data_IF_296023441000
#
_entry.id   IF_296023441000
#
_cell.length_a   1.000
_cell.length_b   1.000
_cell.length_c   1.000
_cell.angle_alpha   90.00
_cell.angle_beta   90.00
_cell.angle_gamma   90.00
#
_symmetry.space_group_name_H-M   'P 1'
#
loop_
_entity.id
_entity.type
_entity.pdbx_description
1 polymer ?
#
# COMPACT_ATOMS: atom_id res chain seq x y z
N UNK A 1 -38.53 -55.28 36.73
CA UNK A 1 -38.95 -55.86 37.66
C UNK A 1 -37.78 -56.45 38.78
N UNK A 2 -37.28 -55.63 39.46
CA UNK A 2 -35.74 -56.21 40.56
C UNK A 2 -36.13 -54.94 41.50
N UNK A 3 -34.72 -55.18 42.45
CA UNK A 3 -34.40 -54.30 43.17
C UNK A 3 -33.89 -53.14 43.05
N UNK A 4 -33.23 -53.09 41.81
CA UNK A 4 -32.77 -52.17 40.87
C UNK A 4 -33.59 -51.73 39.78
N UNK A 5 -33.28 -50.01 39.35
CA UNK A 5 -34.32 -49.60 38.39
C UNK A 5 -33.30 -48.59 37.96
N UNK A 6 -32.99 -48.69 36.59
CA UNK A 6 -31.87 -47.55 36.00
C UNK A 6 -32.46 -46.53 35.35
N UNK A 7 -32.66 -45.57 35.29
CA UNK A 7 -33.04 -44.44 34.78
C UNK A 7 -31.75 -43.68 33.39
N UNK A 8 -32.06 -43.43 32.47
CA UNK A 8 -31.60 -42.33 31.67
C UNK A 8 -32.09 -41.41 31.53
N UNK A 9 -31.15 -39.88 32.26
CA UNK A 9 -31.48 -38.52 32.30
C UNK A 9 -31.66 -37.97 30.90
N UNK A 10 -32.31 -37.14 30.73
CA UNK A 10 -32.09 -36.18 29.17
C UNK A 10 -31.77 -35.59 29.25
N UNK A 11 -30.79 -35.24 27.74
CA UNK A 11 -29.64 -34.69 27.34
C UNK A 11 -29.98 -33.03 27.98
N UNK A 12 -30.83 -32.55 28.36
CA UNK A 12 -31.33 -31.18 28.45
C UNK A 12 -30.63 -31.41 30.48
N UNK A 13 -31.30 -32.13 30.80
CA UNK A 13 -30.81 -32.49 32.66
C UNK A 13 -29.60 -32.54 32.77
N UNK A 14 -28.88 -33.43 31.83
CA UNK A 14 -27.24 -33.90 32.47
C UNK A 14 -26.60 -32.50 32.04
N UNK A 15 -26.93 -31.97 30.76
CA UNK A 15 -25.94 -30.38 30.38
C UNK A 15 -26.33 -29.51 31.18
N UNK A 16 -27.64 -29.62 32.04
CA UNK A 16 -28.08 -28.67 33.31
C UNK A 16 -26.98 -28.84 34.67
N UNK A 17 -27.06 -30.20 35.13
CA UNK A 17 -26.12 -30.88 36.21
C UNK A 17 -24.59 -30.47 36.13
N UNK A 18 -24.25 -30.89 34.38
CA UNK A 18 -22.76 -30.54 34.53
C UNK A 18 -22.54 -28.93 34.31
N UNK A 19 -23.58 -28.06 34.10
CA UNK A 19 -23.43 -26.37 33.97
C UNK A 19 -23.28 -25.92 35.38
N UNK A 20 -23.64 -27.13 36.11
CA UNK A 20 -24.14 -26.20 37.73
C UNK A 20 -22.83 -26.57 38.55
N UNK A 21 -21.92 -25.79 39.28
CA UNK A 21 -20.69 -25.99 40.22
C UNK A 21 -21.02 -26.80 41.49
N UNK A 22 -22.50 -26.37 41.77
CA UNK A 22 -23.14 -26.23 43.09
C UNK A 22 -23.99 -27.86 43.17
N UNK A 23 -24.35 -28.24 42.23
CA UNK A 23 -25.36 -30.03 42.44
C UNK A 23 -24.71 -30.89 41.23
N UNK A 24 -24.11 -32.03 42.47
CA UNK A 24 -23.47 -33.58 41.64
C UNK A 24 -22.26 -32.73 41.14
N UNK A 25 -22.04 -31.81 41.25
CA UNK A 25 -20.42 -31.47 40.49
C UNK A 25 -18.74 -32.60 41.20
N UNK A 26 -19.38 -33.09 42.74
CA UNK A 26 -18.66 -33.71 42.68
C UNK A 26 -19.25 -34.53 43.97
N UNK A 27 -18.50 -36.10 44.74
CA UNK A 27 -19.60 -36.81 45.56
C UNK A 27 -19.96 -36.18 46.92
N UNK A 28 -19.35 -34.91 47.19
CA UNK A 28 -19.68 -34.44 48.51
C UNK A 28 -20.82 -33.25 48.13
N UNK A 29 -20.78 -32.89 47.01
CA UNK A 29 -22.66 -32.23 46.45
C UNK A 29 -23.43 -32.79 45.47
N UNK A 30 -23.32 -33.83 45.92
CA UNK A 30 -24.50 -34.77 45.10
C UNK A 30 -25.45 -35.26 45.96
N UNK A 31 -26.29 -34.84 45.93
CA UNK A 31 -27.51 -35.72 47.34
C UNK A 31 -28.86 -35.80 45.77
N UNK A 32 -29.77 -36.55 46.48
CA UNK A 32 -31.40 -37.10 45.78
C UNK A 32 -31.87 -36.94 47.23
N UNK A 33 -33.76 -36.29 46.55
CA UNK A 33 -34.55 -36.14 47.54
C UNK A 33 -35.43 -36.82 46.54
N UNK A 34 -36.64 -37.72 46.93
CA UNK A 34 -37.51 -38.54 45.90
C UNK A 34 -38.51 -38.10 46.17
N UNK A 35 -39.87 -37.94 45.13
CA UNK A 35 -41.11 -37.83 45.99
C UNK A 35 -41.87 -38.91 46.20
N UNK A 36 -43.24 -39.13 47.09
CA UNK A 36 -44.18 -40.31 46.83
C UNK A 36 -44.46 -40.47 45.76
N UNK A 37 -44.50 -40.14 44.59
CA UNK A 37 -44.98 -40.08 43.33
C UNK A 37 -43.77 -40.88 42.29
N UNK A 38 -41.99 -41.25 42.58
CA UNK A 38 -41.43 -41.20 42.10
C UNK A 38 -41.58 -43.09 41.43
N UNK A 39 -41.93 -44.02 42.17
CA UNK A 39 -42.09 -44.98 41.95
C UNK A 39 -42.96 -45.77 42.82
N UNK A 40 -44.03 -46.89 42.19
CA UNK A 40 -44.80 -47.87 42.63
C UNK A 40 -44.37 -48.74 42.92
N UNK A 41 -44.58 -49.76 43.97
CA UNK A 41 -44.08 -51.03 44.53
C UNK A 41 -45.22 -52.22 43.32
N UNK A 42 -45.11 -53.27 43.97
CA UNK A 42 -45.67 -54.77 42.72
C UNK A 42 -46.70 -54.79 43.51
N UNK A 43 -47.10 -54.03 44.34
CA UNK A 43 -48.93 -53.89 44.90
C UNK A 43 -49.49 -52.47 45.16
N UNK A 44 -48.72 -51.56 44.11
CA UNK A 44 -49.35 -49.73 43.70
C UNK A 44 -49.18 -49.00 45.27
N UNK A 45 -47.78 -49.44 46.13
CA UNK A 45 -47.87 -49.00 47.45
C UNK A 45 -46.91 -47.77 46.68
N UNK A 46 -46.91 -46.53 46.85
CA UNK A 46 -45.73 -45.34 46.73
C UNK A 46 -44.42 -45.69 47.49
N UNK A 47 -43.19 -45.06 46.67
CA UNK A 47 -42.02 -45.29 47.60
C UNK A 47 -42.36 -44.17 48.83
N UNK A 48 -41.83 -44.52 49.99
CA UNK A 48 -41.08 -43.65 51.12
C UNK A 48 -40.79 -42.29 50.65
N UNK A 49 -41.13 -41.31 51.03
CA UNK A 49 -40.32 -39.58 50.29
C UNK A 49 -39.54 -39.22 51.07
N UNK A 50 -38.81 -38.64 50.96
CA UNK A 50 -36.87 -38.29 51.17
C UNK A 50 -37.21 -36.79 51.13
N UNK A 51 -37.47 -36.56 52.03
CA UNK A 51 -37.05 -34.46 52.25
C UNK A 51 -35.86 -34.56 51.88
N UNK A 52 -35.82 -32.93 51.71
CA UNK A 52 -34.50 -32.27 51.60
C UNK A 52 -33.47 -32.15 52.94
N UNK A 53 -34.14 -31.84 53.91
CA UNK A 53 -33.22 -32.58 55.48
C UNK A 53 -32.51 -34.14 55.79
N UNK A 54 -33.79 -35.32 55.05
CA UNK A 54 -33.14 -36.69 55.02
C UNK A 54 -32.25 -36.73 53.52
N UNK A 55 -31.90 -35.90 52.75
CA UNK A 55 -31.39 -35.96 51.26
C UNK A 55 -30.60 -37.10 51.51
N UNK A 56 -30.30 -37.88 50.93
CA UNK A 56 -29.58 -39.38 50.68
C UNK A 56 -27.89 -38.63 49.45
N UNK A 57 -26.75 -38.76 49.97
CA UNK A 57 -25.45 -38.61 49.70
C UNK A 57 -25.80 -39.81 48.59
N UNK A 58 -25.08 -39.79 47.31
CA UNK A 58 -24.51 -40.77 46.46
C UNK A 58 -23.52 -41.55 47.00
N UNK A 59 -23.40 -42.72 47.16
CA UNK A 59 -22.54 -44.03 48.12
C UNK A 59 -21.37 -44.24 46.86
N UNK A 60 -21.50 -43.94 45.39
CA UNK A 60 -20.86 -44.27 44.51
C UNK A 60 -20.77 -42.84 43.63
N UNK A 61 -19.68 -42.54 42.94
CA UNK A 61 -19.66 -41.34 42.22
C UNK A 61 -18.68 -41.34 41.19
N UNK A 62 -18.70 -41.15 39.88
CA UNK A 62 -18.07 -41.44 38.92
C UNK A 62 -17.71 -39.81 38.77
N UNK A 63 -16.54 -39.66 38.37
CA UNK A 63 -16.18 -38.43 38.03
C UNK A 63 -16.23 -37.96 36.68
N UNK A 64 -16.63 -37.02 35.80
CA UNK A 64 -16.58 -36.98 34.66
C UNK A 64 -14.94 -36.58 33.83
N UNK A 65 -14.63 -37.83 33.50
CA UNK A 65 -13.37 -37.83 32.58
C UNK A 65 -13.80 -38.22 31.48
N UNK A 66 -14.85 -37.25 30.64
CA UNK A 66 -14.97 -37.32 29.09
C UNK A 66 -14.66 -36.12 28.77
N UNK A 67 -13.82 -35.92 27.88
CA UNK A 67 -13.28 -34.56 27.11
C UNK A 67 -14.40 -33.74 26.06
N UNK A 68 -14.56 -32.74 25.86
CA UNK A 68 -15.66 -32.13 25.26
C UNK A 68 -15.03 -32.27 23.38
N UNK A 69 -15.63 -32.26 22.33
CA UNK A 69 -15.15 -31.94 21.62
C UNK A 69 -16.41 -30.93 20.51
N UNK A 70 -15.95 -30.48 19.42
CA UNK A 70 -16.53 -29.79 18.51
C UNK A 70 -17.01 -30.02 17.91
N UNK A 71 -18.65 -29.82 17.87
CA UNK A 71 -19.41 -29.93 16.83
C UNK A 71 -19.36 -29.52 15.87
N UNK A 72 -19.99 -27.71 16.28
CA UNK A 72 -19.45 -26.59 14.83
C UNK A 72 -19.18 -25.25 15.54
N UNK A 73 -18.87 -24.78 14.48
CA UNK A 73 -18.52 -23.34 14.74
C UNK A 73 -19.29 -22.47 13.27
N UNK A 74 -19.33 -20.93 13.88
CA UNK A 74 -19.59 -20.08 12.73
C UNK A 74 -18.65 -18.82 13.08
N UNK A 75 -18.06 -18.18 12.01
CA UNK A 75 -17.05 -17.44 11.90
C UNK A 75 -17.95 -16.26 11.18
N UNK A 76 -17.63 -14.73 11.39
CA UNK A 76 -18.39 -13.95 10.70
C UNK A 76 -17.45 -12.71 10.64
N UNK A 77 -16.94 -12.05 9.46
CA UNK A 77 -16.06 -11.23 9.26
C UNK A 77 -16.36 -9.85 9.29
N UNK A 78 -17.54 -9.60 9.35
CA UNK A 78 -18.25 -8.24 9.75
C UNK A 78 -17.93 -8.05 10.67
N UNK A 79 -18.91 -8.57 11.86
CA UNK A 79 -19.01 -8.47 13.27
C UNK A 79 -17.86 -8.74 13.87
N UNK A 80 -17.03 -9.78 13.55
CA UNK A 80 -15.86 -10.30 14.52
C UNK A 80 -16.43 -11.39 15.35
N UNK A 81 -17.80 -11.83 15.49
CA UNK A 81 -17.81 -13.40 16.27
C UNK A 81 -17.28 -14.56 15.87
N UNK A 82 -17.13 -15.41 16.27
CA UNK A 82 -16.68 -16.94 16.19
C UNK A 82 -17.24 -17.53 17.45
N UNK A 83 -18.09 -18.22 17.20
CA UNK A 83 -19.16 -19.12 18.09
C UNK A 83 -19.03 -20.36 17.48
N UNK A 84 -18.44 -21.30 18.92
CA UNK A 84 -17.70 -22.10 19.21
C UNK A 84 -19.13 -23.56 19.41
N UNK A 85 -19.81 -24.62 19.22
CA UNK A 85 -20.34 -25.36 19.98
C UNK A 85 -20.01 -26.60 19.98
N UNK A 86 -20.10 -26.75 21.39
CA UNK A 86 -19.61 -28.47 21.79
C UNK A 86 -20.56 -29.29 22.27
N UNK A 87 -20.23 -30.49 22.11
CA UNK A 87 -21.24 -31.18 22.43
C UNK A 87 -21.54 -31.68 24.05
N UNK A 88 -20.87 -30.85 25.04
CA UNK A 88 -21.21 -30.48 26.44
C UNK A 88 -20.43 -29.00 27.02
N UNK A 89 -20.99 -29.05 28.42
CA UNK A 89 -21.20 -27.44 28.56
C UNK A 89 -19.64 -27.63 29.19
N UNK A 90 -19.08 -25.75 28.39
CA UNK A 90 -17.58 -25.44 28.45
C UNK A 90 -17.84 -24.64 29.67
N UNK A 91 -16.25 -24.60 30.00
CA UNK A 91 -15.76 -23.56 30.78
C UNK A 91 -14.66 -22.41 30.43
N UNK A 92 -15.47 -21.21 30.03
CA UNK A 92 -15.11 -19.14 29.82
C UNK A 92 -14.36 -19.63 30.07
N UNK A 93 -13.75 -19.16 31.50
CA UNK A 93 -12.54 -18.79 31.87
C UNK A 93 -11.20 -19.48 31.84
N UNK A 94 -11.28 -20.43 31.27
CA UNK A 94 -10.43 -21.94 30.66
C UNK A 94 -9.74 -21.54 29.61
N UNK A 95 -10.75 -20.52 28.48
CA UNK A 95 -10.19 -20.24 27.03
C UNK A 95 -8.71 -19.61 26.81
N UNK A 96 -7.93 -20.36 26.17
CA UNK A 96 -6.62 -19.57 25.89
C UNK A 96 -6.99 -19.88 24.26
N UNK A 97 -7.19 -18.26 23.71
CA UNK A 97 -7.43 -18.27 22.32
C UNK A 97 -6.10 -18.04 21.59
N UNK A 98 -4.80 -18.10 22.25
CA UNK A 98 -3.38 -18.67 21.14
C UNK A 98 -3.41 -19.88 20.70
N UNK A 99 -4.22 -20.69 21.12
CA UNK A 99 -4.62 -22.00 21.15
C UNK A 99 -5.36 -22.38 20.00
N UNK A 100 -5.94 -20.82 19.17
CA UNK A 100 -6.85 -21.57 18.27
C UNK A 100 -6.55 -20.88 17.03
N UNK A 101 -6.08 -21.38 15.66
CA UNK A 101 -5.76 -21.07 14.73
C UNK A 101 -6.74 -21.06 13.41
N UNK A 102 -6.99 -20.32 12.45
CA UNK A 102 -7.79 -20.41 11.38
C UNK A 102 -6.32 -20.67 9.73
N UNK A 103 -7.06 -21.32 9.29
CA UNK A 103 -6.10 -22.02 8.02
C UNK A 103 -6.87 -22.33 6.61
N UNK A 104 -6.13 -22.39 5.89
CA UNK A 104 -6.56 -21.97 4.73
C UNK A 104 -7.12 -23.50 3.73
N UNK A 105 -6.73 -24.82 4.77
CA UNK A 105 -6.55 -26.15 4.00
C UNK A 105 -6.13 -27.24 5.07
N UNK A 106 -6.83 -28.28 4.90
CA UNK A 106 -6.14 -29.14 5.96
C UNK A 106 -4.48 -29.25 5.38
N UNK A 107 -3.70 -29.80 6.52
CA UNK A 107 -2.05 -29.86 6.41
C UNK A 107 -1.31 -28.37 5.83
N UNK A 108 -2.00 -27.21 5.74
CA UNK A 108 -1.34 -25.90 5.54
C UNK A 108 -0.87 -25.20 6.64
N UNK A 109 0.65 -24.96 5.94
CA UNK A 109 1.99 -24.36 6.45
C UNK A 109 1.34 -22.64 6.91
N UNK A 110 0.79 -22.38 6.36
CA UNK A 110 -0.20 -20.98 6.44
C UNK A 110 -1.09 -20.98 7.30
N UNK A 111 -1.35 -19.91 8.36
CA UNK A 111 -2.34 -19.67 9.61
C UNK A 111 -1.97 -18.83 10.18
N UNK A 112 -3.34 -18.39 10.55
CA UNK A 112 -3.58 -17.22 11.91
C UNK A 112 -3.62 -17.92 13.09
N UNK A 113 -2.69 -17.46 13.79
CA UNK A 113 -3.11 -17.76 15.21
C UNK A 113 -3.58 -16.57 16.28
N UNK A 114 -4.84 -16.87 16.93
CA UNK A 114 -6.26 -15.96 17.45
C UNK A 114 -4.61 -15.56 18.58
N UNK A 115 -4.91 -14.10 19.22
CA UNK A 115 -3.71 -13.40 20.16
C UNK A 115 -4.71 -13.38 21.63
N UNK A 116 -3.97 -12.82 22.24
CA UNK A 116 -4.80 -13.25 23.89
C UNK A 116 -5.88 -12.18 24.17
N UNK A 117 -5.74 -11.34 23.19
CA UNK A 117 -7.38 -9.90 22.86
C UNK A 117 -8.29 -10.66 22.63
N UNK A 118 -8.39 -11.62 21.85
CA UNK A 118 -10.12 -12.46 21.73
C UNK A 118 -10.09 -13.02 23.04
N UNK A 119 -11.92 -11.93 23.32
CA UNK A 119 -12.43 -12.12 24.67
C UNK A 119 -13.70 -13.17 24.27
N UNK A 120 -14.45 -13.89 25.60
CA UNK A 120 -15.72 -14.33 25.66
C UNK A 120 -16.54 -13.64 26.38
N UNK A 121 -17.83 -13.21 26.24
CA UNK A 121 -18.30 -13.49 27.96
C UNK A 121 -19.50 -13.86 28.07
N UNK A 122 -19.38 -15.45 27.18
CA UNK A 122 -20.55 -16.26 27.27
C UNK A 122 -20.56 -17.16 28.59
N UNK A 123 -21.77 -17.44 29.22
CA UNK A 123 -21.43 -18.16 31.01
C UNK A 123 -20.98 -19.48 30.18
N UNK A 124 -21.05 -20.21 31.27
CA UNK A 124 -21.22 -21.98 31.03
C UNK A 124 -21.87 -22.39 30.12
N UNK A 125 -21.34 -23.28 29.10
CA UNK A 125 -22.82 -23.97 28.67
C UNK A 125 -21.86 -24.25 27.16
N UNK A 126 -22.77 -24.85 26.35
CA UNK A 126 -22.22 -25.80 24.91
C UNK A 126 -21.81 -24.49 23.90
N UNK A 127 -22.00 -23.23 24.11
CA UNK A 127 -21.69 -22.54 22.81
C UNK A 127 -20.81 -21.32 23.81
N UNK A 128 -19.77 -20.88 22.83
CA UNK A 128 -18.91 -20.12 23.34
C UNK A 128 -18.76 -19.38 22.08
N UNK A 129 -18.90 -17.62 22.63
CA UNK A 129 -19.00 -16.98 21.51
C UNK A 129 -17.77 -16.02 21.96
N UNK A 130 -16.81 -16.08 20.77
CA UNK A 130 -15.55 -15.19 20.57
C UNK A 130 -15.74 -13.72 20.24
N UNK A 131 -15.18 -12.83 20.78
CA UNK A 131 -15.49 -11.64 20.15
C UNK A 131 -13.83 -11.33 19.76
N UNK A 132 -13.74 -11.47 18.35
CA UNK A 132 -12.05 -11.10 18.04
C UNK A 132 -11.35 -9.89 18.19
N UNK A 133 -10.39 -9.88 19.15
CA UNK A 133 -9.93 -8.38 18.80
C UNK A 133 -9.74 -7.60 17.00
N UNK A 134 -9.64 -6.37 16.92
CA UNK A 134 -9.38 -5.50 16.01
C UNK A 134 -8.09 -5.59 15.40
N UNK A 135 -6.89 -6.38 16.12
CA UNK A 135 -6.12 -7.00 15.38
C UNK A 135 -5.95 -8.43 14.98
N UNK A 136 -6.44 -9.15 15.64
CA UNK A 136 -7.16 -10.59 14.95
C UNK A 136 -7.78 -10.84 13.47
N UNK A 137 -8.80 -9.58 13.84
CA UNK A 137 -9.83 -9.21 13.09
C UNK A 137 -9.05 -8.74 11.56
N UNK A 138 -8.02 -7.64 11.80
CA UNK A 138 -7.07 -7.41 10.76
C UNK A 138 -6.17 -8.20 10.28
N UNK A 139 -5.81 -9.06 10.68
CA UNK A 139 -4.86 -9.86 10.58
C UNK A 139 -5.25 -10.63 9.48
N UNK A 140 -6.48 -12.01 9.94
CA UNK A 140 -7.60 -12.30 9.00
C UNK A 140 -7.84 -11.83 7.98
N UNK A 141 -7.99 -10.72 7.69
CA UNK A 141 -8.77 -9.79 6.79
C UNK A 141 -7.37 -9.18 6.12
N UNK A 142 -6.58 -9.31 6.20
CA UNK A 142 -5.23 -9.13 5.35
C UNK A 142 -4.40 -9.95 4.74
N UNK A 143 -5.20 -11.30 4.84
CA UNK A 143 -4.55 -12.40 4.04
C UNK A 143 -5.53 -12.68 2.98
N UNK A 144 -4.99 -13.93 1.56
CA UNK A 144 -5.19 -14.46 0.62
C UNK A 144 -6.33 -15.28 0.83
N UNK A 145 -6.13 -15.46 2.12
CA UNK A 145 -7.32 -17.34 2.55
C UNK A 145 -8.21 -16.32 3.89
N UNK A 146 -9.39 -17.74 4.13
CA UNK A 146 -10.64 -16.90 5.24
C UNK A 146 -11.42 -15.80 4.25
N UNK A 147 -11.60 -15.61 3.11
CA UNK A 147 -12.25 -14.97 2.66
C UNK A 147 -13.85 -15.96 1.99
N UNK A 148 -14.00 -16.95 2.23
CA UNK A 148 -14.84 -17.85 1.75
C UNK A 148 -15.39 -19.13 2.56
N UNK A 149 -16.09 -19.84 3.07
CA UNK A 149 -16.56 -21.15 3.70
C UNK A 149 -15.67 -22.39 3.49
N UNK A 150 -14.84 -21.96 1.89
CA UNK A 150 -14.25 -23.15 1.02
C UNK A 150 -12.56 -23.25 1.61
N UNK A 151 -12.22 -21.57 1.97
CA UNK A 151 -10.67 -21.75 2.30
C UNK A 151 -11.01 -21.11 4.15
N UNK A 152 -11.81 -21.92 4.41
CA UNK A 152 -11.57 -21.37 6.12
C UNK A 152 -11.75 -22.56 6.79
N UNK A 153 -10.88 -22.95 7.97
CA UNK A 153 -11.00 -24.16 8.33
C UNK A 153 -10.64 -23.56 9.65
N UNK A 154 -10.83 -24.41 10.56
CA UNK A 154 -10.64 -23.83 12.60
C UNK A 154 -9.97 -25.39 13.16
N UNK A 155 -8.79 -25.13 13.47
CA UNK A 155 -7.64 -25.88 14.45
C UNK A 155 -7.72 -25.30 15.54
N UNK A 156 -7.85 -25.82 16.76
CA UNK A 156 -7.33 -25.59 17.80
C UNK A 156 -6.58 -27.07 18.95
N UNK A 157 -5.28 -26.56 19.91
CA UNK A 157 -5.10 -27.63 20.47
C UNK A 157 -5.99 -28.24 21.96
N UNK A 158 -5.45 -29.31 22.47
CA UNK A 158 -6.06 -29.17 23.57
C UNK A 158 -6.21 -28.62 24.84
N UNK A 159 -4.88 -27.16 24.49
CA UNK A 159 -5.13 -26.35 25.58
C UNK A 159 -6.04 -25.25 25.30
N UNK A 160 -6.84 -25.38 24.12
CA UNK A 160 -7.72 -24.22 23.95
C UNK A 160 -8.80 -24.01 24.95
N UNK A 161 -9.71 -24.90 25.53
CA UNK A 161 -10.44 -24.70 26.82
C UNK A 161 -10.97 -26.04 27.36
N UNK A 162 -11.21 -25.63 28.57
CA UNK A 162 -11.05 -27.53 29.29
C UNK A 162 -13.04 -27.18 29.40
N UNK A 163 -13.96 -28.33 29.98
CA UNK A 163 -14.91 -28.21 30.64
C UNK A 163 -15.52 -27.93 31.67
N UNK A 164 -16.27 -28.54 32.23
CA UNK A 164 -16.57 -27.65 33.53
C UNK A 164 -15.96 -28.47 34.80
N UNK A 165 -15.87 -30.13 34.03
CA UNK A 165 -15.00 -30.82 34.95
C UNK A 165 -13.47 -30.35 35.01
N UNK A 166 -12.94 -29.88 34.47
CA UNK A 166 -11.37 -29.64 33.40
C UNK A 166 -10.86 -30.46 32.93
N UNK A 167 -11.62 -31.11 32.26
CA UNK A 167 -11.44 -31.91 30.86
C UNK A 167 -10.63 -30.97 29.78
N UNK A 168 -9.55 -31.10 29.55
CA UNK A 168 -9.00 -30.42 28.37
C UNK A 168 -9.76 -30.71 27.17
N UNK A 169 -10.41 -29.68 25.92
CA UNK A 169 -10.92 -30.26 24.89
C UNK A 169 -10.21 -31.10 24.19
N UNK A 170 -11.02 -31.65 23.63
CA UNK A 170 -10.75 -33.21 22.21
C UNK A 170 -10.06 -32.16 20.87
N UNK A 171 -8.79 -32.07 20.62
CA UNK A 171 -7.76 -31.46 20.15
C UNK A 171 -8.07 -31.11 18.53
N UNK A 172 -8.89 -30.29 17.74
CA UNK A 172 -8.84 -30.30 16.46
C UNK A 172 -7.72 -29.84 16.03
N UNK A 173 -6.61 -30.76 15.40
CA UNK A 173 -5.44 -30.92 14.49
C UNK A 173 -5.51 -29.78 13.00
N UNK A 174 -4.25 -29.38 13.03
CA UNK A 174 -4.40 -28.69 11.86
C UNK A 174 -4.17 -29.70 10.38
N UNK A 175 -4.21 -31.12 10.43
CA UNK A 175 -4.13 -32.12 9.68
C UNK A 175 -5.67 -32.64 8.90
N UNK A 176 -6.31 -32.06 10.37
CA UNK A 176 -7.94 -32.85 10.44
C UNK A 176 -8.67 -31.65 10.99
N UNK A 177 -8.67 -30.62 9.99
CA UNK A 177 -9.05 -29.33 11.04
C UNK A 177 -10.94 -29.01 10.27
N UNK A 178 -11.94 -28.54 10.72
CA UNK A 178 -13.08 -28.16 10.37
C UNK A 178 -13.48 -27.53 9.86
N UNK A 179 -14.18 -27.04 8.42
CA UNK A 179 -15.13 -26.18 8.11
C UNK A 179 -15.93 -25.60 8.57
N UNK A 180 -16.43 -24.00 8.30
CA UNK A 180 -17.48 -23.36 9.24
C UNK A 180 -18.93 -24.64 8.57
N UNK A 181 -20.18 -24.27 10.16
CA UNK A 181 -21.07 -24.51 9.17
C UNK A 181 -21.88 -23.04 8.74
N UNK A 182 -21.44 -22.08 9.27
CA UNK A 182 -21.71 -20.91 8.90
C UNK A 182 -20.93 -19.74 8.62
N UNK A 183 -20.50 -19.16 7.51
CA UNK A 183 -19.62 -18.56 7.43
C UNK A 183 -19.95 -16.84 7.00
N UNK A 184 -19.81 -15.42 6.72
CA UNK A 184 -20.33 -14.14 7.29
C UNK A 184 -19.25 -13.50 6.36
N UNK A 185 -19.26 -13.44 4.96
CA UNK A 185 -17.97 -12.77 4.38
C UNK A 185 -17.96 -11.42 4.99
N UNK A 186 -16.58 -10.56 4.44
CA UNK A 186 -16.34 -9.27 4.82
C UNK A 186 -16.97 -8.58 3.79
N UNK A 187 -18.03 -7.62 4.01
CA UNK A 187 -18.89 -6.93 3.54
C UNK A 187 -18.37 -5.08 3.63
N UNK A 188 -17.68 -5.14 4.47
CA UNK A 188 -17.27 -3.91 5.28
C UNK A 188 -16.44 -2.60 4.32
N UNK A 189 -16.34 -2.09 3.59
CA UNK A 189 -15.82 -1.05 2.42
C UNK A 189 -14.44 -0.01 3.45
N UNK A 190 -13.54 -0.41 2.98
CA UNK A 190 -11.94 0.42 3.42
C UNK A 190 -12.37 1.86 3.40
N UNK A 191 -12.31 2.73 4.39
CA UNK A 191 -12.17 3.98 4.49
C UNK A 191 -10.99 4.47 4.54
N UNK A 192 -10.40 5.72 3.83
CA UNK A 192 -9.36 6.29 3.78
C UNK A 192 -9.32 7.27 4.69
N UNK A 193 -8.34 7.46 5.71
CA UNK A 193 -8.55 8.42 6.60
C UNK A 193 -7.06 9.26 6.83
N UNK A 194 -6.01 9.04 6.57
CA UNK A 194 -4.75 9.87 6.21
C UNK A 194 -4.29 9.94 4.83
N UNK A 195 -4.68 11.31 4.33
CA UNK A 195 -3.51 11.43 2.68
C UNK A 195 -2.16 12.17 3.12
N UNK A 196 -1.21 12.14 2.51
CA UNK A 196 -0.02 12.43 2.78
C UNK A 196 0.41 13.03 1.80
N UNK A 197 0.67 14.17 1.05
CA UNK A 197 1.40 14.64 -0.09
C UNK A 197 2.38 14.60 0.09
N UNK A 198 3.95 13.80 -0.28
CA UNK A 198 4.81 14.85 -0.61
C UNK A 198 5.55 15.16 -1.65
N UNK A 199 5.52 16.20 -2.32
CA UNK A 199 6.14 16.79 -3.09
C UNK A 199 7.76 16.98 -3.44
N UNK A 200 8.78 16.62 -2.32
CA UNK A 200 10.02 16.51 -1.97
C UNK A 200 10.44 14.96 -2.88
N UNK A 201 9.21 14.30 -2.27
CA UNK A 201 9.55 12.40 -2.64
C UNK A 201 8.72 12.14 -3.94
N UNK A 202 7.73 12.86 -4.39
CA UNK A 202 7.15 12.72 -5.34
C UNK A 202 6.17 11.67 -5.05
N UNK A 203 5.54 11.65 -4.74
CA UNK A 203 4.21 11.10 -3.45
C UNK A 203 3.53 11.55 -3.15
N UNK A 204 2.19 10.23 -3.48
CA UNK A 204 1.22 10.35 -2.49
C UNK A 204 0.87 9.41 -1.88
N UNK A 205 0.84 9.26 -0.26
CA UNK A 205 0.57 7.71 0.75
C UNK A 205 -1.39 8.34 1.21
N UNK A 206 -1.84 7.11 1.06
CA UNK A 206 -2.80 6.86 1.80
C UNK A 206 -3.09 6.12 2.77
N UNK A 207 -3.77 6.50 3.75
CA UNK A 207 -3.94 5.23 5.00
C UNK A 207 -4.87 4.90 5.16
N UNK A 208 -5.48 3.74 5.46
CA UNK A 208 -6.95 3.05 5.20
C UNK A 208 -7.59 2.69 6.90
N UNK A 209 -8.46 2.66 7.15
CA UNK A 209 -9.18 1.74 8.42
C UNK A 209 -8.83 0.35 8.56
N UNK A 210 -8.94 -0.05 7.67
CA UNK A 210 -8.16 -1.78 7.18
C UNK A 210 -7.69 -1.84 6.43
N UNK A 211 -7.17 -3.66 5.96
CA UNK A 211 -6.18 -4.32 5.06
C UNK A 211 -6.52 -4.15 3.83
N UNK A 212 -5.97 -3.34 2.75
CA UNK A 212 -6.31 -2.93 1.24
C UNK A 212 -5.10 -3.65 0.31
N UNK A 213 -5.91 -3.75 -0.62
CA UNK A 213 -5.57 -4.58 -1.89
C UNK A 213 -4.56 -3.11 -2.85
N UNK A 214 -2.89 -2.84 -2.57
CA UNK A 214 -2.83 -1.67 -3.53
C UNK A 214 -2.29 -2.36 -5.32
N UNK A 215 -2.32 -3.72 -5.39
CA UNK A 215 -1.91 -4.10 -6.41
C UNK A 215 -3.23 -4.24 -7.61
N UNK A 216 -4.31 -3.52 -7.31
CA UNK A 216 -5.48 -3.63 -7.92
C UNK A 216 -5.57 -1.85 -7.95
N UNK A 217 -4.50 -0.87 -7.59
CA UNK A 217 -4.98 0.21 -7.51
C UNK A 217 -4.87 1.25 -8.75
N UNK A 218 -5.86 1.86 -9.18
CA UNK A 218 -6.13 2.98 -10.06
C UNK A 218 -6.00 3.93 -9.79
N UNK A 219 -4.74 4.91 -10.25
CA UNK A 219 -4.61 5.94 -9.90
C UNK A 219 -5.38 7.07 -10.71
N UNK A 220 -5.82 6.78 -11.90
CA UNK A 220 -7.23 7.51 -12.71
C UNK A 220 -8.39 8.01 -12.05
N UNK A 221 -8.70 7.18 -11.09
CA UNK A 221 -9.71 7.50 -9.86
C UNK A 221 -9.55 8.48 -8.82
N UNK A 222 -8.33 8.63 -8.69
CA UNK A 222 -7.76 9.69 -7.89
C UNK A 222 -7.59 11.75 -8.93
N UNK A 223 -8.51 12.44 -7.80
CA UNK A 223 -8.46 13.87 -8.54
C UNK A 223 -7.62 14.85 -6.98
N UNK A 224 -6.96 15.19 -7.49
CA UNK A 224 -6.65 16.74 -6.46
C UNK A 224 -7.44 18.11 -6.63
N UNK A 225 -7.71 18.54 -5.77
CA UNK A 225 -8.38 19.41 -5.72
C UNK A 225 -7.95 20.83 -4.63
N UNK A 226 -7.75 21.67 -5.39
CA UNK A 226 -7.46 23.45 -4.27
C UNK A 226 -8.78 23.77 -3.41
N UNK A 227 -9.68 23.22 -3.49
CA UNK A 227 -11.06 23.45 -2.63
C UNK A 227 -12.11 22.19 -2.57
N UNK A 228 -12.87 22.55 -1.46
CA UNK A 228 -14.01 21.24 -0.78
C UNK A 228 -15.45 22.01 -1.65
N UNK A 229 -15.30 22.76 -2.07
CA UNK A 229 -16.61 23.96 -2.28
C UNK A 229 -16.64 24.29 -4.34
N UNK A 230 -17.67 23.43 -4.83
CA UNK A 230 -18.12 24.03 -5.95
C UNK A 230 -18.20 25.26 -6.43
N UNK A 231 -18.19 26.17 -5.24
CA UNK A 231 -18.38 28.14 -5.49
C UNK A 231 -17.08 28.47 -6.06
N UNK A 232 -15.85 28.09 -5.97
CA UNK A 232 -14.93 28.87 -5.76
C UNK A 232 -13.94 27.95 -7.26
N UNK A 233 -13.50 28.85 -7.97
CA UNK A 233 -12.88 28.06 -9.12
C UNK A 233 -11.79 26.88 -8.40
N UNK A 234 -12.09 25.73 -8.76
CA UNK A 234 -12.01 24.17 -8.52
C UNK A 234 -10.52 24.00 -9.28
N UNK A 235 -9.28 24.40 -9.03
CA UNK A 235 -8.71 23.88 -9.55
C UNK A 235 -8.24 22.40 -9.65
N UNK A 236 -8.21 21.72 -10.49
CA UNK A 236 -8.45 20.00 -10.15
C UNK A 236 -7.02 19.76 -11.14
N UNK A 237 -6.70 18.55 -10.69
CA UNK A 237 -5.65 17.40 -10.99
C UNK A 237 -6.53 16.00 -10.78
N UNK A 238 -6.74 15.24 -11.87
CA UNK A 238 -7.10 13.90 -12.09
C UNK A 238 -5.84 13.46 -12.43
N UNK A 239 -5.05 12.27 -11.65
CA UNK A 239 -3.71 11.70 -12.15
C UNK A 239 -4.15 10.70 -12.88
N UNK A 240 -3.14 10.81 -14.26
CA UNK A 240 -2.56 9.72 -15.30
C UNK A 240 -2.44 9.05 -15.02
N UNK A 241 -1.52 7.95 -13.75
CA UNK A 241 -0.95 7.02 -13.38
C UNK A 241 -0.55 7.50 -12.11
N UNK A 242 0.75 6.45 -12.74
CA UNK A 242 1.89 6.49 -11.36
C UNK A 242 2.57 5.10 -10.69
N UNK A 243 3.60 4.99 -9.86
CA UNK A 243 3.85 3.65 -9.58
C UNK A 243 3.66 3.27 -8.20
N UNK A 244 2.64 2.53 -7.86
CA UNK A 244 2.65 1.73 -6.73
C UNK A 244 2.98 1.16 -5.99
N UNK A 245 3.73 1.59 -4.61
CA UNK A 245 4.68 1.04 -3.71
C UNK A 245 3.48 0.39 -2.73
N UNK A 246 3.55 -0.33 -2.25
CA UNK A 246 2.51 -1.34 -1.68
C UNK A 246 2.21 -2.74 -2.18
N UNK A 247 2.20 -3.47 -0.82
CA UNK A 247 1.83 -5.21 -0.54
C UNK A 247 0.40 -5.69 -0.62
N UNK A 248 -0.42 -6.29 -0.78
CA UNK A 248 -1.88 -6.78 -0.76
C UNK A 248 -1.78 -6.97 0.81
N UNK A 249 -2.35 -6.70 1.58
CA UNK A 249 -2.89 -6.31 2.84
C UNK A 249 -2.35 -5.64 4.09
N UNK A 250 -1.64 -4.25 3.43
CA UNK A 250 -1.29 -3.28 3.69
C UNK A 250 -2.76 -2.59 4.64
N UNK A 251 -2.31 -1.15 5.09
CA UNK A 251 -2.97 -0.21 5.38
C UNK A 251 -2.73 0.94 4.93
N UNK A 252 -1.30 0.88 4.42
CA UNK A 252 -1.36 1.79 3.93
C UNK A 252 -0.62 1.24 1.54
N UNK A 253 -0.93 2.60 1.13
CA UNK A 253 -0.55 2.85 -0.28
C UNK A 253 0.08 4.02 -0.15
N UNK A 254 1.46 3.96 -1.01
CA UNK A 254 2.38 5.34 -1.65
C UNK A 254 2.22 5.32 -2.91
N UNK A 255 1.63 6.05 -3.58
CA UNK A 255 1.96 6.30 -4.89
C UNK A 255 3.01 7.16 -4.96
N UNK A 256 3.83 7.19 -6.35
CA UNK A 256 4.96 7.92 -6.68
C UNK A 256 4.15 8.30 -7.99
N UNK A 257 3.82 9.41 -8.25
CA UNK A 257 3.19 10.55 -9.08
C UNK A 257 3.90 10.24 -10.76
N UNK A 258 3.58 10.20 -11.53
CA UNK A 258 4.46 10.15 -13.17
C UNK A 258 5.14 11.76 -13.17
N UNK A 259 6.03 11.62 -14.06
CA UNK A 259 6.49 12.99 -14.53
C UNK A 259 5.43 14.15 -15.07
N UNK A 260 4.61 13.98 -15.83
CA UNK A 260 3.20 14.89 -16.32
C UNK A 260 2.11 15.26 -15.17
N UNK A 261 2.11 14.25 -14.34
CA UNK A 261 1.15 14.74 -13.32
C UNK A 261 1.99 15.55 -12.26
N UNK A 262 3.21 15.25 -11.57
CA UNK A 262 3.99 16.26 -10.86
C UNK A 262 4.56 17.42 -11.23
N UNK A 263 4.67 17.26 -12.66
CA UNK A 263 5.28 18.52 -13.21
C UNK A 263 3.46 19.64 -13.07
N UNK A 264 2.76 19.02 -13.37
CA UNK A 264 1.57 19.76 -13.33
C UNK A 264 0.90 19.78 -11.79
N UNK A 265 1.49 19.62 -11.22
CA UNK A 265 1.27 19.84 -9.34
C UNK A 265 2.08 21.14 -9.30
N UNK A 266 3.15 20.53 -9.31
CA UNK A 266 4.18 22.18 -8.93
C UNK A 266 4.31 23.20 -10.00
N UNK A 267 3.68 22.93 -11.01
CA UNK A 267 3.36 24.15 -12.01
C UNK A 267 1.86 24.70 -11.58
N UNK A 268 0.84 24.42 -10.63
CA UNK A 268 0.00 25.31 -9.98
C UNK A 268 -0.23 26.06 -9.43
N UNK A 269 -0.57 27.05 -9.08
CA UNK A 269 0.32 28.02 -8.16
C UNK A 269 -1.14 28.20 -7.21
N UNK A 270 -2.36 27.48 -7.37
CA UNK A 270 -3.56 27.09 -6.50
C UNK A 270 -3.16 25.98 -6.00
N UNK A 271 -3.03 24.54 -6.27
CA UNK A 271 -3.00 23.16 -6.07
C UNK A 271 -2.08 22.99 -5.26
N UNK A 272 -2.45 22.50 -3.87
CA UNK A 272 -1.18 22.19 -2.68
C UNK A 272 -0.17 22.58 -2.98
N UNK A 273 -0.25 23.90 -3.20
CA UNK A 273 1.10 24.89 -1.91
C UNK A 273 0.65 24.97 -0.49
N UNK A 274 -0.54 25.04 -0.49
CA UNK A 274 -0.67 24.99 1.29
C UNK A 274 -1.71 23.60 1.68
N UNK A 275 -2.05 23.41 2.89
CA UNK A 275 -2.83 22.30 2.98
C UNK A 275 -4.24 23.12 3.00
N UNK A 276 -4.31 24.33 3.02
CA UNK A 276 -5.76 24.70 2.51
C UNK A 276 -6.71 24.28 1.36
N UNK A 277 -5.56 24.49 0.26
CA UNK A 277 -5.74 24.25 -0.99
C UNK A 277 -5.04 22.53 -1.64
N UNK A 278 -4.89 21.59 -0.26
CA UNK A 278 -4.88 20.19 -0.77
C UNK A 278 -5.75 19.62 -0.06
N UNK A 279 -6.63 18.90 -1.25
CA UNK A 279 -7.71 18.24 -0.93
C UNK A 279 -7.35 16.90 -2.16
N UNK A 280 -7.90 15.63 -1.61
CA UNK A 280 -8.18 14.62 -2.66
C UNK A 280 -9.39 13.64 -2.61
N UNK A 281 -9.76 13.75 -3.93
CA UNK A 281 -11.03 12.78 -3.96
C UNK A 281 -10.84 11.72 -4.80
N UNK A 282 -11.28 10.27 -4.21
CA UNK A 282 -11.36 9.15 -4.49
C UNK A 282 -12.41 8.93 -4.89
N UNK A 283 -13.03 7.88 -6.19
CA UNK A 283 -14.00 7.65 -6.43
C UNK A 283 -14.75 6.44 -6.46
N UNK A 284 -14.40 6.05 -5.03
CA UNK A 284 -15.07 4.40 -5.05
C UNK A 284 -14.74 3.74 -5.71
N UNK A 285 -13.68 3.68 -7.01
CA UNK A 285 -13.22 2.67 -7.47
C UNK A 285 -11.53 2.94 -7.30
N UNK A 286 -11.22 3.28 -6.23
CA UNK A 286 -9.18 3.83 -6.46
C UNK A 286 -8.78 1.93 -6.06
N UNK A 287 -9.30 1.62 -5.42
CA UNK A 287 -8.78 0.14 -4.99
C UNK A 287 -10.04 -0.54 -4.47
N UNK A 288 -9.40 -1.81 -3.73
CA UNK A 288 -10.52 -3.03 -2.89
C UNK A 288 -9.73 -3.32 -1.73
N UNK A 289 -10.98 -3.45 -0.85
CA UNK A 289 -10.21 -4.10 -0.21
C UNK A 289 -9.79 -5.85 0.01
N UNK A 290 -8.86 -6.53 0.81
CA UNK A 290 -8.62 -7.56 0.39
C UNK A 290 -9.54 -8.63 0.33
N UNK A 291 -11.20 -8.64 0.41
CA UNK A 291 -12.32 -9.08 0.17
C UNK A 291 -13.05 -8.99 -1.11
N UNK A 292 -12.42 -7.69 -1.65
CA UNK A 292 -13.19 -7.00 -2.99
C UNK A 292 -13.80 -6.18 -2.70
N UNK A 293 -14.24 -5.63 -1.84
CA UNK A 293 -15.00 -4.20 -1.86
C UNK A 293 -14.35 -3.17 -1.97
N UNK A 294 -14.72 -2.73 -2.53
CA UNK A 294 -14.90 -0.77 -2.68
C UNK A 294 -14.52 0.01 -1.58
N UNK A 295 -13.95 0.85 -1.90
CA UNK A 295 -13.27 1.97 -1.17
C UNK A 295 -14.91 2.72 -1.12
N UNK A 296 -14.84 3.23 0.58
CA UNK A 296 -15.94 4.44 0.28
C UNK A 296 -15.20 6.02 0.04
N UNK A 297 -16.22 6.42 -1.03
CA UNK A 297 -15.55 7.39 -1.90
C UNK A 297 -15.34 8.61 -0.84
N UNK A 298 -13.96 9.46 -1.53
CA UNK A 298 -14.33 10.92 -1.00
C UNK A 298 -15.00 11.58 -2.31
N UNK A 299 -15.78 12.28 -2.37
CA UNK A 299 -16.72 12.71 -3.72
C UNK A 299 -15.80 14.30 -3.64
N UNK A 300 -15.99 14.56 -4.73
CA UNK A 300 -15.90 16.00 -5.74
C UNK A 300 -15.91 17.07 -4.47
N UNK A 301 -17.34 16.73 -3.95
CA UNK A 301 -18.14 17.60 -2.96
C UNK A 301 -18.14 17.30 -1.79
N UNK A 302 -17.15 16.59 -1.31
CA UNK A 302 -16.67 16.39 0.13
C UNK A 302 -15.30 15.76 -0.17
N UNK A 303 -14.09 16.28 -0.53
CA UNK A 303 -13.27 15.86 -0.37
C UNK A 303 -12.44 15.10 0.60
N UNK A 304 -11.40 14.53 0.90
CA UNK A 304 -10.62 14.30 1.72
C UNK A 304 -9.34 15.29 2.13
N UNK A 305 -9.54 16.11 2.65
CA UNK A 305 -8.11 16.78 3.31
C UNK A 305 -6.81 16.53 3.55
N UNK A 306 -5.70 16.97 3.19
CA UNK A 306 -4.81 16.25 3.64
C UNK A 306 -4.26 16.39 4.71
N UNK A 307 -3.68 15.39 5.74
CA UNK A 307 -3.89 15.15 7.15
C UNK A 307 -2.68 16.53 7.52
N UNK A 308 -3.61 16.72 8.65
CA UNK A 308 -2.21 18.17 9.63
C UNK A 308 -0.72 17.78 9.48
N UNK A 309 0.43 18.65 9.10
CA UNK A 309 1.42 18.33 8.91
C UNK A 309 1.68 17.21 7.35
N UNK A 310 0.50 16.58 6.69
CA UNK A 310 0.66 15.57 5.43
C UNK A 310 0.89 16.36 4.17
N UNK A 311 1.48 17.64 3.90
CA UNK A 311 1.67 18.11 3.04
C UNK A 311 3.00 18.36 3.02
N UNK A 312 4.19 18.14 2.50
CA UNK A 312 5.57 18.36 2.52
C UNK A 312 6.09 19.31 1.14
N UNK A 313 6.12 20.41 1.28
CA UNK A 313 6.54 21.08 0.36
C UNK A 313 7.60 20.18 -0.43
N UNK A 314 8.20 20.94 -1.86
CA UNK A 314 9.27 20.48 -2.35
C UNK A 314 10.72 21.20 -2.03
N UNK A 315 11.69 20.48 -1.60
CA UNK A 315 13.28 20.93 -1.16
C UNK A 315 13.75 20.14 -2.18
N UNK A 316 13.86 19.50 -3.05
CA UNK A 316 14.66 18.48 -4.12
C UNK A 316 15.24 19.49 -4.61
N UNK A 317 16.59 19.57 -5.20
CA UNK A 317 17.30 20.27 -5.73
C UNK A 317 17.11 19.98 -7.45
N UNK A 318 17.00 20.33 -8.45
CA UNK A 318 17.40 20.11 -9.74
C UNK A 318 18.72 19.80 -10.43
N UNK A 319 18.59 18.72 -10.89
CA UNK A 319 20.17 18.34 -11.61
C UNK A 319 19.76 18.09 -12.76
N UNK A 320 20.96 18.23 -13.60
CA UNK A 320 20.60 17.64 -15.04
C UNK A 320 21.00 15.90 -15.04
N UNK A 321 19.94 15.70 -15.84
CA UNK A 321 19.55 14.46 -15.86
C UNK A 321 20.34 13.56 -17.39
N UNK A 322 19.85 14.62 -18.34
CA UNK A 322 20.35 13.67 -19.73
C UNK A 322 20.03 15.01 -20.96
N UNK A 323 21.08 14.93 -22.16
CA UNK A 323 20.89 15.58 -23.09
C UNK A 323 21.14 15.16 -24.56
N UNK A 324 20.51 15.69 -25.77
CA UNK A 324 20.88 15.23 -26.73
C UNK A 324 21.14 16.44 -27.69
N UNK A 325 21.85 16.41 -28.61
CA UNK A 325 22.60 17.46 -29.16
C UNK A 325 21.92 17.37 -30.98
N UNK A 326 21.44 18.30 -31.90
CA UNK A 326 21.33 17.83 -33.24
C UNK A 326 22.45 19.25 -33.82
N UNK A 327 23.61 18.34 -34.65
CA UNK A 327 24.10 19.45 -35.37
C UNK A 327 23.83 19.91 -36.68
N UNK A 328 23.03 19.33 -37.19
CA UNK A 328 21.99 19.90 -37.95
C UNK A 328 20.95 20.96 -38.42
N UNK A 329 20.32 20.80 -36.93
CA UNK A 329 18.95 21.81 -37.09
C UNK A 329 19.86 22.88 -35.83
N UNK A 330 21.07 22.42 -35.15
CA UNK A 330 21.33 23.37 -34.18
C UNK A 330 20.97 23.45 -32.76
N UNK A 331 20.39 22.26 -32.34
CA UNK A 331 19.15 22.05 -31.39
C UNK A 331 20.27 21.21 -30.19
N UNK A 332 19.71 21.70 -28.98
CA UNK A 332 20.47 21.23 -27.78
C UNK A 332 19.55 20.94 -26.49
N UNK A 333 19.06 19.69 -26.34
CA UNK A 333 18.14 19.70 -25.83
C UNK A 333 18.34 19.05 -24.16
N UNK A 334 18.34 19.79 -23.19
CA UNK A 334 18.65 19.56 -21.62
C UNK A 334 17.27 18.36 -21.20
N UNK A 335 17.31 17.88 -20.20
CA UNK A 335 16.27 16.87 -19.73
C UNK A 335 16.83 17.08 -18.40
N UNK A 336 16.41 17.45 -17.22
CA UNK A 336 16.71 17.89 -15.81
C UNK A 336 15.70 16.98 -14.77
N UNK A 337 16.07 16.56 -13.95
CA UNK A 337 15.49 16.06 -12.91
C UNK A 337 13.84 16.28 -12.30
N UNK A 338 13.97 17.50 -12.27
CA UNK A 338 12.67 18.31 -11.63
C UNK A 338 12.33 19.45 -12.49
N UNK A 339 11.38 20.28 -11.94
CA UNK A 339 10.69 21.64 -12.97
C UNK A 339 11.63 22.66 -12.83
N UNK A 340 12.39 23.01 -13.71
CA UNK A 340 13.07 24.22 -14.34
C UNK A 340 12.74 25.42 -14.65
N UNK A 341 13.00 26.68 -14.77
CA UNK A 341 12.37 28.13 -15.22
C UNK A 341 13.25 28.38 -16.41
N UNK A 342 12.94 27.84 -17.08
CA UNK A 342 13.90 28.05 -18.65
C UNK A 342 14.17 29.96 -19.18
N UNK A 343 13.71 30.54 -18.79
CA UNK A 343 13.73 31.98 -18.59
C UNK A 343 14.96 32.68 -17.88
N UNK A 344 15.03 31.68 -16.67
CA UNK A 344 16.49 32.11 -16.06
C UNK A 344 17.71 31.70 -16.59
N UNK A 345 17.96 30.86 -17.85
CA UNK A 345 18.93 30.14 -18.59
C UNK A 345 20.37 31.58 -18.57
N UNK A 346 21.22 30.85 -18.28
CA UNK A 346 22.56 31.54 -18.75
C UNK A 346 23.60 30.35 -18.99
N UNK A 347 23.17 30.72 -20.29
CA UNK A 347 23.70 29.36 -21.47
C UNK A 347 24.87 29.80 -21.08
N UNK A 348 25.86 30.78 -20.87
CA UNK A 348 27.19 30.71 -20.85
C UNK A 348 27.67 30.15 -19.47
N UNK A 349 27.12 29.04 -18.53
CA UNK A 349 27.06 28.22 -17.94
C UNK A 349 26.99 26.71 -18.41
N UNK A 350 26.26 26.47 -19.79
CA UNK A 350 26.70 25.24 -20.54
C UNK A 350 27.78 25.17 -21.73
N UNK A 351 28.57 24.10 -21.12
CA UNK A 351 29.83 23.44 -22.18
C UNK A 351 29.72 22.19 -22.63
N UNK A 352 29.94 22.33 -23.78
CA UNK A 352 30.60 21.28 -24.56
C UNK A 352 31.72 20.49 -24.37
N UNK A 353 31.85 19.10 -24.30
CA UNK A 353 33.55 18.70 -24.04
C UNK A 353 33.36 17.34 -24.39
N UNK A 354 34.81 17.06 -25.03
CA UNK A 354 35.01 15.70 -25.51
C UNK A 354 34.90 14.22 -24.79
N UNK A 355 34.89 14.30 -23.27
CA UNK A 355 34.48 13.38 -22.66
C UNK A 355 34.61 13.83 -20.98
N UNK A 356 34.12 12.71 -20.04
CA UNK A 356 33.67 12.96 -18.98
C UNK A 356 34.84 14.21 -18.38
N UNK A 357 36.04 14.19 -18.44
CA UNK A 357 36.85 15.25 -18.32
C UNK A 357 37.38 15.18 -19.67
N UNK A 358 37.17 16.93 -19.80
CA UNK A 358 38.15 17.49 -21.14
C UNK A 358 38.64 18.53 -20.50
N UNK A 359 39.92 18.89 -21.29
CA UNK A 359 40.62 20.59 -21.36
C UNK A 359 40.98 20.70 -22.62
N UNK A 360 40.60 21.90 -23.19
CA UNK A 360 41.42 22.66 -24.15
C UNK A 360 42.14 21.79 -25.13
N UNK A 361 42.04 21.51 -26.23
CA UNK A 361 41.12 22.57 -26.92
C UNK A 361 39.72 21.60 -27.32
N UNK A 362 39.58 20.77 -26.51
CA UNK A 362 38.64 20.19 -26.74
C UNK A 362 37.36 20.21 -25.78
N UNK A 363 36.97 21.38 -25.60
CA UNK A 363 35.80 22.08 -24.51
C UNK A 363 35.37 23.15 -25.51
N UNK A 364 34.32 23.71 -25.37
CA UNK A 364 33.36 24.56 -25.97
C UNK A 364 32.16 25.19 -25.00
N UNK A 365 32.34 26.78 -24.42
CA UNK A 365 31.78 27.20 -23.66
C UNK A 365 30.45 28.44 -25.02
N UNK A 366 29.69 27.91 -24.54
CA UNK A 366 28.23 28.49 -25.50
C UNK A 366 28.39 30.05 -25.08
N UNK A 367 27.83 30.92 -26.05
CA UNK A 367 27.76 32.10 -26.22
C UNK A 367 26.30 32.96 -26.27
N UNK A 368 25.94 34.00 -25.29
CA UNK A 368 24.78 34.85 -25.32
C UNK A 368 24.12 34.80 -27.06
N UNK A 369 24.66 34.14 -28.02
CA UNK A 369 24.47 34.07 -29.20
C UNK A 369 22.97 32.43 -29.22
N UNK A 370 23.02 32.26 -28.32
CA UNK A 370 22.34 30.89 -27.90
C UNK A 370 21.31 31.07 -27.01
N UNK A 371 19.69 30.66 -27.32
CA UNK A 371 18.85 31.19 -26.38
C UNK A 371 18.09 29.83 -26.34
N UNK A 372 17.12 30.18 -24.93
CA UNK A 372 15.78 29.07 -25.45
C UNK A 372 14.50 30.01 -25.24
N UNK A 373 13.54 29.17 -25.87
CA UNK A 373 11.99 30.16 -25.70
C UNK A 373 11.12 28.58 -25.07
N UNK A 374 11.45 27.79 -24.35
CA UNK A 374 11.02 26.78 -23.82
C UNK A 374 10.59 27.28 -22.92
N UNK A 375 8.93 27.20 -22.40
CA UNK A 375 7.98 27.20 -20.87
C UNK A 375 8.51 26.26 -19.74
N UNK A 376 8.54 26.73 -18.84
CA UNK A 376 9.01 26.22 -17.46
C UNK A 376 8.14 24.37 -17.38
N UNK A 377 8.86 23.56 -17.41
CA UNK A 377 9.27 22.16 -17.42
C UNK A 377 10.70 21.40 -16.98
N UNK A 378 11.11 20.18 -17.56
CA UNK A 378 12.01 19.13 -16.76
C UNK A 378 12.67 19.33 -18.06
N UNK A 379 12.39 20.24 -19.18
CA UNK A 379 12.69 20.52 -20.47
C UNK A 379 13.61 21.73 -20.86
N UNK A 380 14.59 21.91 -21.20
CA UNK A 380 14.89 23.02 -22.04
C UNK A 380 15.13 22.86 -23.34
N UNK A 381 15.19 23.54 -24.37
CA UNK A 381 15.55 23.45 -25.94
C UNK A 381 16.25 24.27 -25.88
N UNK A 382 17.58 24.52 -25.99
CA UNK A 382 18.62 25.75 -26.75
C UNK A 382 18.45 25.50 -27.96
N UNK A 383 18.31 26.36 -28.40
CA UNK A 383 18.72 27.46 -30.03
C UNK A 383 20.37 27.64 -30.08
N UNK A 384 21.00 26.62 -30.59
CA UNK A 384 22.74 26.99 -30.73
C UNK A 384 22.47 28.10 -32.27
N UNK A 385 23.32 29.34 -31.66
CA UNK A 385 23.42 30.69 -32.42
C UNK A 385 24.55 30.20 -33.36
N UNK A 386 24.33 30.80 -34.71
CA UNK A 386 25.31 30.75 -35.73
C UNK A 386 26.48 30.26 -35.13
N UNK A 387 27.17 31.31 -34.86
CA UNK A 387 28.47 31.89 -34.37
C UNK A 387 29.18 29.92 -33.51
N UNK A 388 28.05 30.22 -32.56
CA UNK A 388 28.21 28.57 -31.54
C UNK A 388 27.76 27.56 -32.28
N UNK A 389 27.56 26.87 -33.11
CA UNK A 389 27.15 25.83 -34.10
C UNK A 389 28.03 25.67 -35.01
N UNK A 390 28.90 27.37 -35.68
CA UNK A 390 30.18 26.93 -36.36
C UNK A 390 31.19 26.28 -35.58
N UNK A 391 31.49 27.42 -34.58
CA UNK A 391 32.06 27.10 -33.69
C UNK A 391 32.21 25.35 -33.29
N UNK A 392 31.31 24.78 -32.85
CA UNK A 392 31.35 23.33 -32.81
C UNK A 392 31.83 22.76 -34.15
N UNK A 393 31.18 22.57 -35.29
CA UNK A 393 31.38 21.94 -36.63
C UNK A 393 32.98 22.15 -36.81
N UNK A 394 33.59 23.36 -36.58
CA UNK A 394 34.74 23.44 -36.73
C UNK A 394 35.82 22.55 -35.96
N UNK A 395 35.28 21.83 -34.87
CA UNK A 395 36.53 21.08 -34.22
C UNK A 395 36.30 20.27 -34.19
N UNK A 396 37.76 18.63 -34.77
CA UNK A 396 37.78 17.91 -35.24
C UNK A 396 37.30 16.79 -34.23
N UNK A 397 37.14 16.94 -32.71
CA UNK A 397 37.57 15.91 -31.70
C UNK A 397 36.63 16.36 -30.79
N UNK A 398 35.48 16.83 -30.80
CA UNK A 398 34.35 17.85 -30.06
C UNK A 398 33.19 17.85 -30.58
N UNK A 399 32.19 17.46 -30.21
CA UNK A 399 31.30 16.95 -30.99
C UNK A 399 30.73 16.46 -32.35
N UNK A 400 31.18 15.74 -32.53
CA UNK A 400 31.75 15.03 -34.25
C UNK A 400 30.93 13.64 -34.08
N UNK A 401 30.42 13.16 -33.19
CA UNK A 401 29.67 12.01 -33.21
C UNK A 401 29.63 11.85 -31.22
N UNK A 402 28.93 10.64 -30.99
CA UNK A 402 27.93 10.24 -29.51
C UNK A 402 29.47 10.37 -28.81
N UNK A 403 30.35 9.64 -29.15
CA UNK A 403 31.16 9.26 -28.20
C UNK A 403 32.41 10.59 -27.45
N UNK A 404 32.32 11.61 -28.29
CA UNK A 404 32.95 12.74 -27.75
C UNK A 404 31.65 14.06 -27.71
N UNK A 405 30.71 13.73 -27.43
CA UNK A 405 29.95 14.24 -26.98
C UNK A 405 29.54 14.47 -25.41
N UNK A 406 29.97 15.78 -24.65
CA UNK A 406 29.68 15.72 -23.46
C UNK A 406 29.19 16.85 -23.05
N UNK A 407 28.80 17.10 -21.74
CA UNK A 407 28.18 18.39 -21.32
C UNK A 407 28.70 18.28 -19.45
N UNK A 408 29.13 19.71 -19.42
CA UNK A 408 28.99 20.13 -17.69
C UNK A 408 28.17 21.58 -17.75
N UNK A 409 27.93 21.77 -16.32
CA UNK A 409 27.01 23.00 -16.52
C UNK A 409 27.30 23.61 -15.31
N UNK A 410 27.13 25.15 -14.82
CA UNK A 410 27.44 25.65 -13.62
C UNK A 410 26.34 25.19 -13.29
N UNK A 411 26.31 25.61 -11.63
CA UNK A 411 24.95 25.72 -10.65
C UNK A 411 23.96 26.87 -11.34
N UNK A 412 24.53 27.95 -11.61
CA UNK A 412 23.41 28.73 -12.00
C UNK A 412 23.19 29.11 -13.56
N UNK A 413 23.07 27.62 -14.26
CA UNK A 413 22.64 27.74 -15.44
C UNK A 413 21.21 27.68 -15.72
N UNK A 414 20.03 27.28 -14.80
CA UNK A 414 19.02 27.54 -14.74
C UNK A 414 18.68 27.61 -13.19
N UNK A 415 17.26 28.24 -12.83
CA UNK A 415 16.37 27.86 -11.54
C UNK A 415 15.71 27.23 -11.26
N UNK A 416 15.28 26.17 -10.29
CA UNK A 416 14.08 25.73 -9.97
C UNK A 416 12.77 26.44 -10.15
N UNK A 417 12.08 25.89 -9.36
CA UNK A 417 10.45 26.75 -9.33
C UNK A 417 10.96 27.92 -8.48
N UNK A 418 11.77 26.80 -7.13
CA UNK A 418 11.84 27.85 -5.68
C UNK A 418 13.20 29.19 -5.89
N UNK A 419 13.65 29.16 -6.86
CA UNK A 419 14.94 29.83 -7.52
C UNK A 419 15.99 29.56 -7.07
N UNK A 420 16.03 28.54 -6.95
CA UNK A 420 17.25 27.57 -6.06
C UNK A 420 18.07 27.35 -7.30
N UNK A 421 19.52 27.25 -7.41
CA UNK A 421 20.37 27.03 -8.34
C UNK A 421 20.22 25.34 -8.30
N UNK A 422 20.21 24.66 -9.39
CA UNK A 422 20.83 23.47 -9.87
C UNK A 422 22.16 22.88 -9.43
N UNK A 423 22.17 21.54 -9.13
CA UNK A 423 23.39 20.53 -9.02
C UNK A 423 24.34 20.94 -9.93
N UNK A 424 25.38 21.44 -9.55
CA UNK A 424 26.09 21.23 -11.37
C UNK A 424 26.99 20.23 -11.70
N UNK A 425 27.07 19.80 -12.49
CA UNK A 425 27.46 18.95 -13.81
C UNK A 425 29.36 19.86 -13.76
N UNK A 426 30.31 19.17 -13.13
CA UNK A 426 31.45 19.45 -12.92
C UNK A 426 32.66 19.04 -13.92
N UNK A 427 33.40 19.32 -14.66
CA UNK A 427 34.48 18.92 -15.25
C UNK A 427 35.04 17.51 -14.50
N UNK A 428 35.05 16.49 -14.91
CA UNK A 428 35.57 15.09 -14.17
C UNK A 428 34.30 14.33 -14.13
N UNK A 429 33.05 14.75 -14.24
CA UNK A 429 32.11 13.99 -14.34
C UNK A 429 30.53 14.62 -15.19
N UNK A 430 31.27 15.32 -16.33
CA UNK A 430 30.75 15.57 -17.57
C UNK A 430 29.67 14.27 -17.85
N UNK A 431 28.46 14.59 -18.01
CA UNK A 431 27.27 14.02 -18.74
C UNK A 431 27.72 13.12 -20.14
N UNK A 432 27.62 12.26 -20.71
CA UNK A 432 27.42 12.01 -22.32
C UNK A 432 26.01 11.88 -22.73
N UNK A 433 26.32 12.52 -23.94
CA UNK A 433 24.97 12.59 -25.08
C UNK A 433 23.95 11.34 -25.06
N UNK A 434 22.91 11.81 -24.55
CA UNK A 434 21.58 10.28 -25.31
C UNK A 434 21.89 10.05 -26.75
N UNK A 435 21.87 11.31 -27.37
CA UNK A 435 21.59 11.16 -28.84
C UNK A 435 22.12 12.57 -29.42
N UNK A 436 22.41 11.77 -30.71
CA UNK A 436 23.24 12.91 -31.64
C UNK A 436 22.98 13.13 -32.66
N UNK A 437 22.65 13.66 -33.22
CA UNK A 437 22.06 13.95 -34.92
C UNK A 437 23.57 14.82 -35.58
N UNK A 438 24.33 13.91 -36.41
CA UNK A 438 25.52 14.56 -37.39
C UNK A 438 24.65 15.40 -37.89
N UNK A 439 25.21 16.49 -38.43
CA UNK A 439 25.34 17.98 -39.11
C UNK A 439 25.09 16.99 -41.05
N UNK A 440 24.43 17.25 -42.04
CA UNK A 440 24.14 16.65 -43.44
C UNK A 440 23.95 18.11 -44.22
N UNK A 441 23.46 19.33 -43.57
CA UNK A 441 23.41 20.63 -44.67
C UNK A 441 24.64 20.75 -44.92
N UNK A 442 24.26 21.54 -46.54
CA UNK A 442 25.92 21.45 -47.23
C UNK A 442 25.94 22.99 -47.09
N UNK A 443 27.41 23.27 -47.47
CA UNK A 443 28.07 24.91 -47.35
C UNK A 443 26.97 25.63 -48.62
N UNK A 444 26.64 26.53 -48.25
CA UNK A 444 26.33 27.41 -49.44
C UNK A 444 27.14 28.63 -49.33
N UNK A 445 27.59 29.23 -50.92
CA UNK A 445 28.10 30.45 -50.88
C UNK A 445 27.50 31.50 -50.35
N UNK A 446 27.60 32.56 -49.60
CA UNK A 446 26.86 33.57 -49.42
C UNK A 446 27.20 35.18 -49.46
N UNK A 447 28.32 35.16 -50.00
CA UNK A 447 29.27 36.33 -50.67
C UNK A 447 30.41 35.84 -50.81
N UNK A 448 31.17 36.85 -51.81
CA UNK A 448 32.39 37.03 -52.53
C UNK A 448 33.25 38.12 -52.00
N UNK A 449 34.56 38.56 -51.77
CA UNK A 449 35.04 40.05 -52.21
C UNK A 449 36.60 39.44 -52.80
N UNK A 450 36.76 40.58 -54.10
CA UNK A 450 38.08 40.10 -55.02
C UNK A 450 38.84 41.43 -54.64
N UNK A 451 39.85 41.80 -53.88
CA UNK A 451 41.18 42.52 -53.72
C UNK A 451 41.99 42.35 -54.90
N UNK A 452 41.91 43.22 -56.22
CA UNK A 452 42.84 43.35 -57.05
C UNK A 452 44.57 43.82 -57.08
N UNK A 453 44.63 44.30 -55.64
CA UNK A 453 45.35 45.21 -55.81
C UNK A 453 46.01 44.50 -54.35
N UNK A 454 45.75 43.29 -53.51
CA UNK A 454 46.09 42.24 -53.08
C UNK A 454 46.14 40.84 -53.54
N UNK A 455 45.74 40.70 -54.44
CA UNK A 455 45.71 39.45 -55.94
C UNK A 455 44.00 38.03 -54.01
N UNK A 456 43.58 39.27 -53.01
CA UNK A 456 42.82 38.10 -51.90
C UNK A 456 41.46 38.36 -52.53
N UNK A 457 41.12 36.71 -53.01
CA UNK A 457 39.13 36.67 -52.60
C UNK A 457 39.16 35.87 -51.74
N UNK A 458 37.93 36.51 -50.71
CA UNK A 458 37.35 36.20 -49.51
C UNK A 458 36.21 35.56 -49.95
N UNK A 459 35.75 34.06 -49.55
CA UNK A 459 34.45 33.11 -49.80
C UNK A 459 34.18 33.41 -48.46
N UNK A 460 32.70 34.01 -48.71
CA UNK A 460 31.54 33.36 -47.27
C UNK A 460 30.54 32.65 -46.88
N UNK A 461 30.76 31.44 -46.87
CA UNK A 461 29.82 30.82 -46.63
C UNK A 461 28.97 30.64 -45.37
N UNK A 462 27.75 29.62 -45.56
CA UNK A 462 26.63 29.78 -44.71
C UNK A 462 27.55 28.99 -42.83
N UNK A 463 28.36 28.02 -43.30
CA UNK A 463 29.01 27.77 -42.22
C UNK A 463 30.04 26.93 -42.53
N UNK A 464 30.52 26.53 -41.56
CA UNK A 464 32.29 26.07 -41.04
C UNK A 464 32.94 25.14 -42.55
N UNK A 465 34.09 25.49 -43.85
CA UNK A 465 34.53 24.95 -44.71
C UNK A 465 35.64 24.52 -44.05
N UNK A 466 35.93 23.43 -44.84
CA UNK A 466 37.54 22.72 -44.67
C UNK A 466 38.02 23.49 -45.63
N UNK A 467 38.88 24.55 -45.83
CA UNK A 467 40.09 25.07 -46.86
C UNK A 467 40.63 24.56 -47.40
N UNK A 468 41.36 23.74 -46.58
CA UNK A 468 42.37 22.45 -47.24
C UNK A 468 42.00 22.11 -48.38
N UNK A 469 40.67 21.48 -48.31
CA UNK A 469 40.08 20.99 -49.60
C UNK A 469 39.63 21.45 -50.81
N UNK A 470 40.25 23.06 -50.33
CA UNK A 470 40.02 23.97 -52.20
C UNK A 470 41.17 23.22 -53.17
N UNK A 471 40.10 22.87 -53.86
CA UNK A 471 41.43 22.77 -55.31
C UNK A 471 41.61 23.58 -56.48
#
# INVERSE_FOLDING_TARGET
>A
NGTNVTISLLSEDIIGLKTNDRVCSKINNCWLTVTSDTVLDMNQNSVVQIDQLDALYACNFIDDDVPPFLVDYTLDMDTGFLNLTFDEPVRPSTLDPTQIYLLPSPNSSTFITLTRYTTTESPIGVVISLNLSTTDINNIKATEYIKSPTDTYLAFTSEAINDVAMNPVTPLSRDQPQSPFSYTADSTSPECRLAIIDLSQETLQLVFNEPIRPSVFDATQVTLLSSPYEDEPVENLTLSGGIVNGHDGSFILTLIFNKPDNKAIKLNDNLATSRDNAYISLSGRTLTDMSGVYEVPEPLEDPLQVTAGGLVSDTSQATLYKFSIDMNSGELTLTFTDVIVPATLHVTSVVLQSGSRSIAPNVYRLTTVSSTTSPPGCEVLIKLGRVDLNALKYRTGLTTNINDSYITVGADVVNDLQGTDIIPITNDYGIKAESYIPDTTHPQLESFSLDLNTGSLTLNFSETVNASTLN
#
